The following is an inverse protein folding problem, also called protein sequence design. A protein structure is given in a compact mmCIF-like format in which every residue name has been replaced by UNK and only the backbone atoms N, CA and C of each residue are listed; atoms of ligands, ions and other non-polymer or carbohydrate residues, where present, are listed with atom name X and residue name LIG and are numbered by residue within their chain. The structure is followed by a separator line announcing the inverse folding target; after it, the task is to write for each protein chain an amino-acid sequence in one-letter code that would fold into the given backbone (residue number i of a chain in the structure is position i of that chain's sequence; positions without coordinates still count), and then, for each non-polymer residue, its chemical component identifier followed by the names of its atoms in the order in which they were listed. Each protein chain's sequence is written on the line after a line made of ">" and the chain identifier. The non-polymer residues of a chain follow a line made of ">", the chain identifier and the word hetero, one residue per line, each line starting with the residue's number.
data_IF_498987032535
#
_entry.id   IF_498987032535
#
_cell.length_a   1.000
_cell.length_b   1.000
_cell.length_c   1.000
_cell.angle_alpha   90.00
_cell.angle_beta   90.00
_cell.angle_gamma   90.00
#
_symmetry.space_group_name_H-M   'P 1'
#
loop_
_entity.id
_entity.type
_entity.pdbx_description
1 polymer ?
#
# COMPACT_ATOMS: atom_id res chain seq x y z
N UNK A 1 -20.15 -7.00 8.84
CA UNK A 1 -18.85 -7.19 10.01
C UNK A 1 -17.67 -6.95 9.04
N UNK A 2 -16.51 -5.84 8.75
CA UNK A 2 -15.43 -6.40 8.10
C UNK A 2 -14.29 -7.02 8.97
N UNK A 3 -14.39 -8.71 8.51
CA UNK A 3 -13.53 -9.01 9.23
C UNK A 3 -11.92 -8.73 8.71
N UNK A 4 -11.61 -7.73 10.03
CA UNK A 4 -10.02 -7.68 9.67
C UNK A 4 -9.28 -8.96 10.23
N UNK A 5 -8.34 -9.61 9.39
CA UNK A 5 -7.90 -10.53 9.93
C UNK A 5 -6.34 -9.66 10.41
N UNK A 6 -6.10 -9.59 11.74
CA UNK A 6 -5.04 -9.88 12.54
C UNK A 6 -3.56 -11.12 11.98
N UNK A 7 -3.34 -10.27 10.95
CA UNK A 7 -2.20 -11.07 10.63
C UNK A 7 -0.72 -10.97 12.01
N UNK A 8 -0.73 -12.55 12.59
CA UNK A 8 -0.13 -11.86 13.74
C UNK A 8 1.66 -12.09 13.80
N UNK A 9 2.40 -12.16 14.72
CA UNK A 9 3.98 -11.34 14.81
C UNK A 9 5.12 -12.72 14.15
N UNK A 10 5.88 -11.77 13.39
CA UNK A 10 6.87 -12.43 12.84
C UNK A 10 7.21 -12.74 11.70
N UNK A 11 7.73 -11.93 10.84
CA UNK A 11 8.30 -12.40 9.28
C UNK A 11 9.72 -11.25 9.10
N UNK A 12 11.01 -11.52 8.53
CA UNK A 12 12.05 -10.50 8.23
C UNK A 12 12.28 -10.20 6.54
N UNK A 13 11.59 -10.95 5.84
CA UNK A 13 11.70 -10.79 4.07
C UNK A 13 9.80 -9.72 4.30
N UNK A 14 10.43 -8.96 3.89
CA UNK A 14 9.45 -7.81 4.13
C UNK A 14 8.59 -7.85 1.97
N UNK A 15 7.29 -8.86 2.69
CA UNK A 15 6.74 -8.24 1.38
C UNK A 15 6.75 -7.07 0.61
N UNK A 16 7.09 -7.25 -0.71
CA UNK A 16 6.27 -5.42 -1.09
C UNK A 16 6.13 -5.59 -2.73
N UNK A 17 5.01 -5.76 -2.01
CA UNK A 17 4.04 -5.76 -3.23
C UNK A 17 4.60 -4.21 -4.15
N UNK A 18 4.50 -5.10 -5.81
CA UNK A 18 4.77 -4.10 -6.52
C UNK A 18 3.18 -3.91 -7.51
N UNK A 19 2.57 -4.64 -7.54
CA UNK A 19 1.74 -5.09 -8.22
C UNK A 19 -0.09 -4.99 -7.70
N UNK A 20 -1.07 -4.87 -7.84
CA UNK A 20 -2.51 -4.93 -7.27
C UNK A 20 -3.70 -4.80 -8.54
N UNK A 21 -4.30 -5.18 -8.09
CA UNK A 21 -5.73 -5.10 -9.00
C UNK A 21 -7.32 -4.09 -7.57
N UNK A 22 -7.01 -3.27 -8.44
CA UNK A 22 -8.55 -2.68 -7.29
C UNK A 22 -9.95 -3.44 -7.41
N UNK A 23 -11.01 -3.42 -7.73
CA UNK A 23 -12.01 -4.46 -7.52
C UNK A 23 -12.72 -3.23 -8.69
N UNK A 24 -13.73 -3.87 -8.96
CA UNK A 24 -14.40 -3.10 -10.27
C UNK A 24 -15.48 -1.80 -9.39
N UNK A 25 -16.18 -0.95 -10.07
CA UNK A 25 -16.85 0.04 -9.83
C UNK A 25 -18.38 -0.38 -8.73
N UNK A 26 -18.53 -1.79 -9.52
CA UNK A 26 -19.85 -2.27 -9.23
C UNK A 26 -19.63 -3.25 -7.64
N UNK A 27 -18.49 -3.47 -7.82
CA UNK A 27 -17.82 -3.86 -6.69
C UNK A 27 -16.81 -3.30 -5.23
N UNK A 28 -16.45 -2.40 -5.69
CA UNK A 28 -16.62 -1.28 -4.86
C UNK A 28 -17.49 -0.50 -4.18
N UNK A 29 -18.60 -0.32 -5.22
CA UNK A 29 -19.90 0.16 -4.11
C UNK A 29 -20.31 -0.61 -3.56
N UNK A 30 -20.31 -2.24 -3.36
CA UNK A 30 -21.16 -2.95 -3.21
C UNK A 30 -20.10 -2.96 -1.50
N UNK A 31 -18.78 -2.71 -1.87
CA UNK A 31 -18.66 -2.97 -0.65
C UNK A 31 -17.56 -1.94 -0.09
N UNK A 32 -17.89 -0.99 -0.50
CA UNK A 32 -16.97 0.19 0.01
C UNK A 32 -18.14 1.79 0.43
N UNK A 33 -19.13 1.51 -0.44
CA UNK A 33 -19.82 2.73 -0.30
C UNK A 33 -19.51 3.18 -1.79
N UNK A 34 -20.24 4.47 -1.50
CA UNK A 34 -19.96 5.86 -2.51
C UNK A 34 -18.85 6.18 -3.52
N UNK A 35 -18.52 5.99 -4.83
CA UNK A 35 -17.31 5.71 -5.39
C UNK A 35 -16.89 7.53 -5.43
N UNK A 36 -15.58 7.48 -5.48
CA UNK A 36 -14.93 9.06 -5.70
C UNK A 36 -15.12 9.86 -6.97
N UNK A 37 -15.07 11.35 -7.21
CA UNK A 37 -15.12 11.69 -8.11
C UNK A 37 -13.33 11.36 -8.66
N UNK A 38 -13.12 11.50 -9.76
CA UNK A 38 -11.70 11.51 -10.73
C UNK A 38 -11.33 10.23 -11.09
N UNK A 39 -10.48 9.96 -11.65
CA UNK A 39 -10.13 8.78 -12.16
C UNK A 39 -9.21 8.29 -11.86
N UNK A 40 -9.00 6.78 -11.77
CA UNK A 40 -7.96 5.62 -11.21
C UNK A 40 -7.33 4.63 -11.73
N UNK A 41 -6.53 4.24 -12.00
CA UNK A 41 -6.37 2.76 -12.70
C UNK A 41 -6.78 1.48 -11.69
N UNK A 42 -7.45 1.00 -12.23
CA UNK A 42 -7.61 -0.93 -11.99
C UNK A 42 -6.40 -1.82 -11.86
N UNK A 43 -5.43 -1.85 -12.44
CA UNK A 43 -4.17 -2.20 -12.34
C UNK A 43 -3.19 -1.50 -11.84
N UNK A 44 -2.39 -1.70 -10.75
CA UNK A 44 -1.67 -0.69 -9.91
C UNK A 44 -0.56 -1.22 -9.52
N UNK A 45 0.14 -0.26 -10.04
CA UNK A 45 1.47 -0.26 -10.48
C UNK A 45 2.25 1.51 -9.26
N UNK A 46 3.80 1.24 -8.46
CA UNK A 46 4.01 2.62 -7.76
C UNK A 46 4.04 3.60 -8.61
N UNK A 47 3.71 4.89 -7.81
CA UNK A 47 3.26 6.48 -8.18
C UNK A 47 1.98 6.30 -9.18
N UNK A 48 0.65 5.11 -9.58
CA UNK A 48 -0.44 5.71 -9.90
C UNK A 48 -1.54 5.66 -9.24
N UNK A 49 -2.71 6.76 -9.16
CA UNK A 49 -3.28 7.04 -8.96
C UNK A 49 -4.63 5.74 -9.05
N UNK A 50 -4.62 5.71 -7.51
CA UNK A 50 -5.40 4.29 -7.11
C UNK A 50 -6.44 4.63 -5.89
N UNK A 51 -7.42 3.96 -5.39
CA UNK A 51 -8.00 3.88 -4.08
C UNK A 51 -7.51 3.76 -2.62
N UNK A 52 -8.00 4.38 -1.94
CA UNK A 52 -8.04 4.03 -0.39
C UNK A 52 -9.35 4.39 0.39
N UNK A 53 -9.90 4.14 1.40
CA UNK A 53 -10.77 4.71 2.40
C UNK A 53 -10.08 4.77 3.42
N UNK A 54 -10.73 5.77 3.69
CA UNK A 54 -10.23 6.37 5.01
C UNK A 54 -11.01 7.11 6.03
N UNK A 55 -11.13 7.00 7.32
CA UNK A 55 -12.17 7.68 8.30
C UNK A 55 -12.29 9.42 8.18
N UNK A 56 -13.52 9.65 7.78
CA UNK A 56 -13.44 10.86 7.89
C UNK A 56 -14.93 11.80 9.23
N UNK A 57 -15.21 12.94 9.14
CA UNK A 57 -15.96 12.81 10.27
C UNK A 57 -17.88 12.70 10.26
N UNK A 58 -17.99 12.15 9.14
CA UNK A 58 -19.31 11.41 8.35
C UNK A 58 -19.41 10.05 8.46
N UNK A 59 -18.25 9.48 9.08
CA UNK A 59 -18.02 8.04 8.42
C UNK A 59 -16.60 7.57 7.99
N UNK A 60 -17.09 7.52 6.95
CA UNK A 60 -15.55 6.50 5.91
C UNK A 60 -15.76 7.17 4.21
N UNK A 61 -14.50 7.69 3.63
CA UNK A 61 -14.95 8.00 2.41
C UNK A 61 -13.55 6.81 1.41
N UNK A 62 -14.04 6.64 0.18
CA UNK A 62 -13.35 6.47 -0.76
C UNK A 62 -12.38 7.74 -1.15
N UNK A 63 -10.93 7.50 -1.46
CA UNK A 63 -10.06 8.82 -1.96
C UNK A 63 -9.30 8.26 -3.16
N UNK A 64 -9.45 8.82 -4.26
CA UNK A 64 -8.05 8.95 -5.37
C UNK A 64 -7.02 9.46 -4.55
N UNK A 65 -6.09 8.94 -4.63
CA UNK A 65 -4.66 8.87 -4.49
C UNK A 65 -3.75 8.27 -4.78
N UNK A 66 -1.88 8.58 -5.06
CA UNK A 66 -1.11 8.31 -5.43
C UNK A 66 -0.58 7.56 -4.30
N UNK A 67 -0.22 5.99 -5.27
CA UNK A 67 0.33 4.82 -4.40
C UNK A 67 1.58 5.39 -4.53
N UNK A 68 2.20 5.62 -3.42
CA UNK A 68 3.62 6.09 -2.81
C UNK A 68 3.82 7.01 -2.01
N UNK A 69 3.42 7.26 -0.92
CA UNK A 69 3.49 8.13 -0.10
C UNK A 69 4.94 9.76 -0.62
N UNK A 70 4.25 10.58 -0.38
CA UNK A 70 5.02 11.41 -1.12
C UNK A 70 5.56 12.31 0.77
N UNK A 71 6.85 12.58 0.61
CA UNK A 71 7.60 12.78 1.76
C UNK A 71 7.21 14.37 2.17
N UNK A 72 6.93 15.31 3.66
CA UNK A 72 6.46 16.58 3.85
C UNK A 72 7.50 17.27 3.11
N UNK A 73 8.23 17.59 2.55
CA UNK A 73 9.71 18.57 2.18
C UNK A 73 9.92 17.41 0.38
N UNK A 74 9.21 17.01 0.62
CA UNK A 74 9.57 16.73 -1.25
C UNK A 74 9.07 17.83 -2.06
N UNK A 75 9.56 17.92 -3.19
CA UNK A 75 9.11 19.65 -4.16
C UNK A 75 9.00 18.92 -5.54
N UNK A 76 8.60 17.42 -5.43
CA UNK A 76 7.85 17.08 -6.33
C UNK A 76 7.08 15.57 -5.99
N UNK A 77 6.20 15.29 -7.07
CA UNK A 77 5.05 14.52 -6.32
C UNK A 77 6.09 12.78 -6.78
N UNK A 78 6.93 12.67 -7.58
CA UNK A 78 7.92 11.74 -7.41
C UNK A 78 8.71 11.84 -6.45
N UNK A 79 8.93 10.96 -5.24
CA UNK A 79 9.75 11.27 -4.53
C UNK A 79 11.78 10.87 -4.57
N UNK A 80 12.58 11.28 -4.87
CA UNK A 80 14.05 11.22 -4.55
C UNK A 80 14.61 11.44 -3.62
N UNK A 81 15.50 10.59 -3.15
CA UNK A 81 16.66 10.97 -2.67
C UNK A 81 17.88 11.87 -3.00
N UNK A 82 18.63 12.67 -1.98
CA UNK A 82 19.50 13.04 -2.01
C UNK A 82 20.70 12.99 -3.17
N UNK A 83 20.50 11.73 -3.82
CA UNK A 83 21.55 11.05 -5.09
C UNK A 83 20.56 11.29 -6.13
N UNK A 84 19.51 11.59 -6.38
CA UNK A 84 18.65 11.64 -7.56
C UNK A 84 17.91 10.53 -7.71
N UNK A 85 18.15 9.77 -7.24
CA UNK A 85 17.18 8.28 -7.46
C UNK A 85 15.73 8.48 -6.74
N UNK A 86 14.60 7.45 -7.20
CA UNK A 86 13.64 8.01 -6.57
C UNK A 86 13.60 6.53 -5.52
N UNK A 87 12.81 7.30 -4.56
CA UNK A 87 12.21 6.54 -3.09
C UNK A 87 11.49 5.33 -3.46
N UNK A 88 11.53 4.09 -2.80
CA UNK A 88 10.54 3.26 -3.21
C UNK A 88 9.59 3.55 -1.59
N UNK A 89 8.40 4.39 -1.14
CA UNK A 89 7.54 5.08 -0.76
C UNK A 89 6.19 4.40 -1.09
N UNK A 90 6.11 3.30 -1.65
CA UNK A 90 4.91 2.71 -2.29
C UNK A 90 4.50 1.74 -1.02
N UNK A 91 5.50 0.63 -0.05
CA UNK A 91 5.72 0.48 1.12
C UNK A 91 6.27 0.82 2.15
N UNK A 92 5.52 0.63 3.53
CA UNK A 92 5.47 1.20 5.08
C UNK A 92 5.96 0.27 5.53
N UNK A 93 7.16 -0.49 5.75
CA UNK A 93 7.47 -1.22 7.26
C UNK A 93 6.94 -1.10 8.35
N UNK A 94 6.15 -1.54 8.76
CA UNK A 94 5.81 -1.92 10.26
C UNK A 94 6.69 -1.40 11.43
N UNK A 95 7.73 -2.35 10.99
CA UNK A 95 9.14 -2.05 12.06
C UNK A 95 9.83 -0.90 12.33
N UNK A 96 9.77 -0.26 11.08
CA UNK A 96 10.78 0.87 11.14
C UNK A 96 9.71 2.04 10.76
N UNK A 97 8.34 1.92 10.00
CA UNK A 97 7.43 3.14 9.87
C UNK A 97 7.65 4.39 10.87
N UNK A 98 7.15 3.89 12.37
CA UNK A 98 7.13 5.30 13.37
C UNK A 98 8.50 5.90 13.28
N UNK A 99 9.33 5.82 12.73
CA UNK A 99 10.70 6.20 13.03
C UNK A 99 11.04 6.84 12.22
N UNK A 100 10.69 6.72 10.55
CA UNK A 100 10.66 7.43 9.21
C UNK A 100 10.17 8.66 9.29
N UNK A 101 11.20 9.38 8.25
CA UNK A 101 10.88 10.57 8.11
C UNK A 101 9.46 10.63 7.13
N UNK A 102 9.24 9.97 6.28
CA UNK A 102 8.16 9.68 5.49
C UNK A 102 7.10 9.49 6.26
N UNK A 103 6.87 8.08 6.86
CA UNK A 103 5.44 7.51 7.50
C UNK A 103 5.24 8.17 8.87
N UNK A 104 6.22 8.49 10.18
CA UNK A 104 6.39 8.19 11.56
C UNK A 104 5.26 9.36 11.87
N UNK A 105 5.19 10.46 10.84
CA UNK A 105 3.77 11.44 10.96
C UNK A 105 2.72 11.22 10.86
N UNK A 106 2.23 10.90 9.57
CA UNK A 106 1.27 9.64 9.57
C UNK A 106 0.96 8.79 10.12
N UNK A 107 2.04 7.95 10.57
CA UNK A 107 1.13 7.24 12.20
C UNK A 107 0.78 7.82 13.05
N UNK A 108 1.80 8.87 13.63
CA UNK A 108 1.65 8.97 15.04
C UNK A 108 -0.02 10.24 14.71
N UNK A 109 -0.15 10.50 13.86
CA UNK A 109 -1.54 11.50 13.79
C UNK A 109 -2.87 10.25 13.56
N UNK A 110 -2.42 9.38 13.41
CA UNK A 110 -3.45 7.76 13.36
C UNK A 110 -3.95 7.99 11.45
N UNK A 111 -3.29 8.19 10.71
CA UNK A 111 -4.00 8.69 9.58
C UNK A 111 -3.31 7.17 8.86
N UNK A 112 -4.60 6.11 9.36
CA UNK A 112 -4.52 4.59 8.65
C UNK A 112 -5.57 4.88 7.49
N UNK A 113 -5.57 3.75 6.56
CA UNK A 113 -6.43 3.57 5.35
C UNK A 113 -6.14 2.30 5.56
N UNK A 114 -7.53 1.73 4.61
CA UNK A 114 -7.79 0.38 4.16
C UNK A 114 -8.09 0.81 2.28
N UNK A 115 -6.62 -0.05 1.53
CA UNK A 115 -6.48 0.01 0.40
C UNK A 115 -7.52 -1.17 -0.15
N UNK A 116 -8.36 -1.04 -0.85
CA UNK A 116 -9.51 -2.45 -2.30
C UNK A 116 -8.02 -2.71 -3.06
N UNK A 117 -8.83 -4.14 -2.60
CA UNK A 117 -7.78 -5.00 -3.64
C UNK A 117 -8.60 -6.18 -3.73
N UNK A 118 -8.63 -6.45 -5.50
CA UNK A 118 -8.96 -7.83 -5.41
C UNK A 118 -8.18 -8.89 -5.48
N UNK A 119 -6.96 -8.60 -5.87
CA UNK A 119 -5.93 -9.47 -5.78
C UNK A 119 -4.47 -8.51 -5.81
N UNK A 120 -3.35 -9.64 -5.46
CA UNK A 120 -1.87 -8.91 -5.12
C UNK A 120 -1.22 -9.68 -5.79
N UNK A 121 -0.09 -9.05 -6.70
CA UNK A 121 0.88 -10.07 -6.81
C UNK A 121 1.89 -10.39 -6.27
N UNK A 122 2.84 -11.21 -5.61
CA UNK A 122 4.19 -11.26 -5.73
C UNK A 122 4.99 -12.29 -6.03
N UNK A 123 6.94 -11.98 -6.16
CA UNK A 123 7.08 -12.92 -6.43
C UNK A 123 7.78 -14.26 -5.54
N UNK A 124 7.18 -15.64 -6.47
CA UNK A 124 7.59 -16.48 -5.15
C UNK A 124 8.90 -17.25 -6.21
N UNK A 125 9.90 -17.82 -4.78
CA UNK A 125 11.43 -18.02 -5.33
C UNK A 125 11.13 -19.68 -4.70
N UNK A 126 10.16 -20.37 -4.12
CA UNK A 126 10.35 -21.53 -3.35
C UNK A 126 10.92 -22.51 -4.13
N UNK A 127 10.99 -22.29 -5.91
CA UNK A 127 11.59 -23.48 -7.01
C UNK A 127 13.13 -22.97 -7.26
N UNK A 128 13.88 -21.55 -6.94
CA UNK A 128 14.79 -21.21 -6.88
C UNK A 128 14.88 -19.98 -8.10
N UNK A 129 13.73 -19.90 -8.88
CA UNK A 129 13.05 -18.94 -9.58
C UNK A 129 12.42 -18.31 -9.68
N UNK A 130 12.20 -16.52 -10.08
CA UNK A 130 10.84 -15.80 -9.97
C UNK A 130 9.68 -16.22 -10.47
N UNK A 131 8.76 -16.71 -10.20
CA UNK A 131 7.31 -16.75 -10.36
C UNK A 131 6.17 -16.27 -9.80
N UNK A 132 6.07 -15.11 -10.61
CA UNK A 132 4.99 -14.34 -10.05
C UNK A 132 3.73 -14.97 -9.73
N UNK A 133 3.44 -15.05 -8.80
CA UNK A 133 2.40 -15.57 -7.79
C UNK A 133 1.04 -14.52 -7.45
N UNK A 134 -0.19 -14.96 -8.06
CA UNK A 134 -1.44 -14.11 -7.65
C UNK A 134 -2.02 -14.45 -6.06
N UNK A 135 -2.58 -13.56 -5.54
CA UNK A 135 -2.59 -13.75 -4.49
C UNK A 135 -4.34 -13.28 -4.17
N UNK A 136 -5.61 -13.96 -4.16
CA UNK A 136 -6.96 -13.56 -3.68
C UNK A 136 -7.81 -14.15 -2.83
N UNK A 137 -8.79 -13.71 -2.15
CA UNK A 137 -9.37 -14.38 -1.05
C UNK A 137 -10.26 -15.67 -1.62
N UNK A 138 -10.05 -16.98 -1.43
CA UNK A 138 -10.96 -17.97 -1.73
C UNK A 138 -12.70 -17.81 -1.79
N UNK A 139 -13.45 -17.10 -0.83
CA UNK A 139 -14.32 -16.64 -1.08
C UNK A 139 -14.57 -15.20 -2.27
N UNK A 140 -14.07 -14.86 -2.67
CA UNK A 140 -13.54 -13.81 -4.23
C UNK A 140 -14.38 -12.33 -3.52
N UNK A 141 -14.49 -12.44 -2.13
CA UNK A 141 -14.66 -11.18 -1.72
C UNK A 141 -13.60 -9.87 -1.44
N UNK A 142 -13.17 -8.58 -1.46
CA UNK A 142 -12.27 -8.47 -2.24
C UNK A 142 -11.21 -8.17 -0.55
N UNK A 143 -9.71 -7.73 -0.94
CA UNK A 143 -9.47 -7.61 0.28
C UNK A 143 -9.32 -5.80 0.98
N UNK A 144 -9.18 -5.91 2.13
CA UNK A 144 -8.80 -4.73 2.80
C UNK A 144 -7.13 -4.20 3.29
N UNK A 145 -6.86 -3.97 2.48
CA UNK A 145 -4.99 -3.89 2.71
C UNK A 145 -5.13 -2.59 3.88
N UNK A 146 -4.25 -3.14 4.54
CA UNK A 146 -3.74 -2.11 5.29
C UNK A 146 -2.50 -1.23 5.19
N UNK A 147 -3.05 0.14 5.32
CA UNK A 147 -1.79 1.66 4.38
C UNK A 147 -1.91 2.75 5.37
N UNK A 148 -0.66 3.43 5.74
CA UNK A 148 -1.08 4.85 5.88
C UNK A 148 -1.27 6.08 4.79
N UNK A 149 -2.31 6.89 4.89
CA UNK A 149 -2.50 8.32 3.88
C UNK A 149 -1.82 9.46 4.39
N UNK A 150 -1.50 10.29 3.54
CA UNK A 150 -1.24 11.93 3.77
C UNK A 150 -1.52 12.61 2.92
N UNK A 151 -1.71 14.25 3.04
CA UNK A 151 -2.00 14.36 1.82
C UNK A 151 -0.50 15.64 1.73
N UNK A 152 -0.52 16.21 0.12
CA UNK A 152 0.72 16.91 0.16
C UNK A 152 0.40 18.00 -1.16
N UNK A 153 1.12 19.25 -0.81
CA UNK A 153 0.49 20.37 -1.53
C UNK A 153 1.64 20.52 -2.06
N UNK A 154 1.48 20.23 -3.85
CA UNK A 154 2.72 20.98 -4.48
C UNK A 154 3.17 22.35 -4.70
N UNK A 155 4.36 22.21 -4.21
CA UNK A 155 4.95 23.46 -3.71
C UNK A 155 4.94 24.55 -5.42
N UNK A 156 4.80 24.10 -6.42
CA UNK A 156 4.50 24.43 -7.69
C UNK A 156 3.28 25.17 -8.24
N UNK A 157 2.33 24.60 -7.89
CA UNK A 157 1.03 24.92 -8.42
C UNK A 157 -0.02 24.67 -7.56
N UNK A 158 0.39 24.21 -6.15
CA UNK A 158 -0.64 25.06 -4.98
C UNK A 158 -1.66 23.35 -5.19
N UNK A 159 -1.74 22.55 -5.83
CA UNK A 159 -2.84 21.44 -5.98
C UNK A 159 -2.47 20.57 -4.57
N UNK A 160 -3.46 20.08 -3.98
CA UNK A 160 -3.54 19.23 -2.69
C UNK A 160 -3.22 18.00 -3.62
N UNK A 161 -2.72 17.24 -3.53
CA UNK A 161 -2.55 15.53 -3.67
C UNK A 161 -2.31 14.59 -2.98
N UNK A 162 -3.28 14.25 -2.61
CA UNK A 162 -3.56 12.73 -1.42
C UNK A 162 -2.98 11.65 -1.88
N UNK A 163 -2.10 10.77 -0.78
CA UNK A 163 -1.14 10.02 -1.37
C UNK A 163 -1.53 8.74 -0.24
N UNK A 164 -0.99 7.61 -0.66
CA UNK A 164 -0.98 6.57 0.37
C UNK A 164 0.01 5.18 -0.05
N UNK A 165 0.52 4.88 1.07
CA UNK A 165 1.67 3.28 1.25
C UNK A 165 0.90 2.49 1.74
N UNK A 166 1.21 0.88 1.16
CA UNK A 166 0.47 -0.21 1.97
C UNK A 166 1.68 -0.58 3.23
N UNK A 167 0.83 -0.57 4.17
CA UNK A 167 1.77 -1.32 5.50
C UNK A 167 2.41 -2.72 4.94
N UNK A 168 3.68 -3.18 4.95
CA UNK A 168 3.94 -4.32 4.75
C UNK A 168 4.69 -4.71 6.49
N UNK A 169 4.59 -5.99 6.48
CA UNK A 169 5.49 -6.58 7.50
C UNK A 169 6.16 -8.20 7.37
N UNK A 170 7.20 -8.27 8.24
CA UNK A 170 7.95 -9.57 7.66
C UNK A 170 7.14 -10.75 8.21
N UNK A 171 7.19 -11.65 6.89
CA UNK A 171 6.75 -12.78 6.42
C UNK A 171 7.40 -13.83 6.72
N UNK A 172 8.74 -14.39 7.48
CA UNK A 172 9.19 -15.46 7.54
C UNK A 172 9.08 -16.51 8.34
N UNK A 173 8.21 -16.22 9.26
CA UNK A 173 7.10 -17.49 9.72
C UNK A 173 5.61 -17.58 9.34
N UNK A 174 5.29 -16.92 8.31
CA UNK A 174 3.85 -17.63 7.55
C UNK A 174 4.30 -18.74 6.44
N UNK A 175 3.67 -19.41 6.96
CA UNK A 175 3.88 -20.34 5.64
C UNK A 175 3.76 -20.05 4.02
N UNK A 176 4.07 -20.25 3.02
CA UNK A 176 3.95 -20.01 1.65
C UNK A 176 4.38 -18.77 1.27
N UNK A 177 4.73 -17.74 2.36
CA UNK A 177 4.75 -16.28 2.35
C UNK A 177 6.15 -15.97 2.26
N UNK A 178 6.62 -16.95 3.55
CA UNK A 178 8.19 -16.87 3.64
C UNK A 178 8.69 -17.38 2.34
N UNK A 179 8.15 -17.81 1.19
CA UNK A 179 8.99 -18.47 0.21
C UNK A 179 8.46 -17.12 -0.97
N UNK A 180 8.12 -16.12 -0.87
CA UNK A 180 7.75 -14.67 -1.81
C UNK A 180 9.38 -14.11 -1.25
N UNK A 181 9.55 -13.73 -2.62
CA UNK A 181 11.24 -12.63 -2.78
C UNK A 181 12.16 -13.75 -2.26
N UNK A 182 13.62 -12.98 -2.70
CA UNK A 182 14.26 -13.90 -2.89
C UNK A 182 15.06 -14.06 -1.42
N UNK A 183 15.90 -15.02 -0.75
CA UNK A 183 16.37 -14.54 0.55
C UNK A 183 17.76 -13.51 -0.33
N UNK A 184 17.36 -13.00 1.07
CA UNK A 184 18.37 -11.76 1.17
C UNK A 184 19.57 -12.65 2.01
N UNK A 185 20.98 -12.62 1.36
CA UNK A 185 21.88 -12.91 1.82
C UNK A 185 22.53 -12.49 3.17
N UNK A 186 22.12 -11.07 3.15
CA UNK A 186 22.33 -10.28 4.13
C UNK A 186 22.05 -10.49 5.63
N UNK A 187 20.62 -11.21 5.50
CA UNK A 187 19.46 -11.27 6.16
C UNK A 187 19.11 -12.43 6.44
N UNK A 188 20.35 -13.28 7.14
CA UNK A 188 19.88 -15.00 7.00
C UNK A 188 18.35 -15.34 7.92
#
# INVERSE_FOLDING_TARGET
>A
PLHIYSISQACQNALMCTNYQIPNRERLTLHYGDLPHGEWREVMSPLYRGLFLRANDGGQELVVGQWGMIPPRSTSSVPTGKDGKRLSTFNARREGMARSWTYGEPWRRGQRCIIPAESYVEPYWGTGRHIPWRFARAGGAPWGLAGLWSEWIDPSTGELLPNYTMLTQNCDAVPVLNLMHRPDPKRP
#
